data_IF_642836977548
#
_entry.id   IF_642836977548
#
_cell.length_a   1.000
_cell.length_b   1.000
_cell.length_c   1.000
_cell.angle_alpha   90.00
_cell.angle_beta   90.00
_cell.angle_gamma   90.00
#
_symmetry.space_group_name_H-M   'P 1'
#
loop_
_entity.id
_entity.type
_entity.pdbx_description
1 polymer ?
#
# COMPACT_ATOMS: atom_id res chain seq x y z
N UNK A 1 10.93 5.07 20.06
CA UNK A 1 10.46 5.52 19.16
C UNK A 1 9.48 4.93 19.04
N UNK A 2 8.09 6.04 18.71
CA UNK A 2 6.51 5.82 18.45
C UNK A 2 6.27 5.34 17.02
N UNK A 3 6.07 3.97 16.80
CA UNK A 3 5.57 3.80 15.85
C UNK A 3 4.20 3.85 15.28
N UNK A 4 3.31 4.34 16.50
CA UNK A 4 2.01 4.60 15.89
C UNK A 4 1.79 4.89 14.44
N UNK A 5 1.96 6.05 13.84
CA UNK A 5 1.93 6.61 12.70
C UNK A 5 2.72 5.96 11.75
N UNK A 6 3.68 5.63 11.98
CA UNK A 6 3.51 4.39 10.74
C UNK A 6 2.75 3.28 10.42
N UNK A 7 1.89 3.00 11.16
CA UNK A 7 0.92 1.96 10.66
C UNK A 7 -0.17 1.77 10.23
N UNK A 8 -0.16 1.08 8.84
CA UNK A 8 -1.44 1.33 7.83
C UNK A 8 -2.01 -0.06 8.73
N UNK A 9 -3.40 0.06 9.31
CA UNK A 9 -4.06 -1.25 10.04
C UNK A 9 -4.59 -1.71 9.00
N UNK A 10 -4.26 -3.45 8.68
CA UNK A 10 -5.04 -3.61 7.27
C UNK A 10 -5.87 -4.92 7.41
N UNK A 11 -6.51 -4.72 6.86
CA UNK A 11 -7.75 -6.01 6.94
C UNK A 11 -8.43 -6.11 5.33
N UNK A 12 -7.75 -7.47 5.12
CA UNK A 12 -8.16 -7.10 3.28
C UNK A 12 -8.37 -8.82 2.83
N UNK A 13 -8.68 -9.95 4.08
CA UNK A 13 -9.24 -11.18 3.48
C UNK A 13 -10.41 -11.45 2.69
N UNK A 14 -10.85 -12.09 2.33
CA UNK A 14 -12.15 -11.78 1.06
C UNK A 14 -13.09 -12.30 2.34
N UNK A 15 -13.17 -13.10 3.00
CA UNK A 15 -14.23 -13.45 4.10
C UNK A 15 -14.36 -12.51 5.48
N UNK A 16 -13.67 -11.06 5.09
CA UNK A 16 -13.43 -10.01 5.95
C UNK A 16 -15.37 -9.54 6.16
N UNK A 17 -15.58 -9.41 7.27
CA UNK A 17 -16.90 -8.85 7.74
C UNK A 17 -17.07 -7.68 8.14
N UNK A 18 -18.23 -7.01 8.17
CA UNK A 18 -18.62 -5.42 8.42
C UNK A 18 -17.77 -4.95 9.79
N UNK A 19 -18.08 -6.30 10.75
CA UNK A 19 -18.08 -6.34 12.00
C UNK A 19 -16.14 -6.22 12.77
N UNK A 20 -16.15 -6.66 11.57
CA UNK A 20 -14.17 -6.42 11.44
C UNK A 20 -13.80 -5.51 11.27
N UNK A 21 -14.24 -5.04 10.07
CA UNK A 21 -13.87 -3.36 9.90
C UNK A 21 -14.33 -2.44 10.79
N UNK A 22 -15.54 -2.90 11.85
CA UNK A 22 -15.77 -1.31 12.79
C UNK A 22 -14.95 -1.39 13.90
N UNK A 23 -14.40 -3.08 14.49
CA UNK A 23 -13.22 -3.21 14.93
C UNK A 23 -12.02 -2.98 14.63
N UNK A 24 -11.85 -2.83 13.27
CA UNK A 24 -10.32 -2.22 12.99
C UNK A 24 -10.16 -0.93 12.92
N UNK A 25 -11.81 0.02 12.59
CA UNK A 25 -11.11 1.09 12.73
C UNK A 25 -11.43 1.83 14.36
N UNK A 26 -12.38 1.37 15.34
CA UNK A 26 -12.22 1.22 16.50
C UNK A 26 -10.54 1.30 17.64
N UNK A 27 -9.42 -0.12 16.61
CA UNK A 27 -8.31 -0.29 17.31
C UNK A 27 -7.41 1.02 16.54
N UNK A 28 -7.60 1.39 15.45
CA UNK A 28 -7.06 2.43 14.48
C UNK A 28 -7.65 3.56 15.25
N UNK A 29 -8.19 4.16 15.65
CA UNK A 29 -8.52 5.23 16.29
C UNK A 29 -8.15 4.97 17.60
N UNK A 30 -8.54 4.33 18.49
CA UNK A 30 -7.65 4.25 19.81
C UNK A 30 -5.78 3.96 19.86
N UNK A 31 -5.32 3.82 18.64
CA UNK A 31 -3.64 3.03 18.58
C UNK A 31 -3.23 4.90 18.21
N UNK A 32 -4.16 5.19 17.24
CA UNK A 32 -3.51 6.27 16.37
C UNK A 32 -2.77 5.93 15.38
N UNK A 33 -3.37 5.57 14.61
CA UNK A 33 -2.76 4.69 13.50
C UNK A 33 -2.52 6.20 12.39
N UNK A 34 -1.82 5.24 11.22
CA UNK A 34 -1.71 6.30 10.21
C UNK A 34 -3.18 5.98 9.36
N UNK A 35 -3.94 4.90 8.89
CA UNK A 35 -4.69 4.54 8.07
C UNK A 35 -5.27 3.29 8.06
N UNK A 36 -6.74 3.02 8.30
CA UNK A 36 -7.22 1.29 7.91
C UNK A 36 -6.88 1.36 6.39
N UNK A 37 -6.24 0.46 6.07
CA UNK A 37 -6.40 -0.56 4.84
C UNK A 37 -7.49 -1.50 4.76
N UNK A 38 -8.02 -1.26 3.53
CA UNK A 38 -9.63 -1.89 3.35
C UNK A 38 -9.24 -2.47 2.02
N UNK A 39 -10.45 -3.24 1.68
CA UNK A 39 -10.75 -3.56 0.21
C UNK A 39 -11.81 -2.81 -0.51
N UNK A 40 -12.34 -2.36 -1.70
CA UNK A 40 -12.62 -1.22 -2.18
C UNK A 40 -14.18 -1.00 -1.50
N UNK A 41 -14.77 -2.52 -1.64
CA UNK A 41 -16.30 -2.45 -0.99
C UNK A 41 -16.49 -2.16 0.46
N UNK A 42 -15.88 -2.01 1.23
CA UNK A 42 -15.04 -1.30 2.65
C UNK A 42 -15.25 0.23 2.77
N UNK A 43 -14.77 0.62 1.50
CA UNK A 43 -14.35 2.25 1.44
C UNK A 43 -15.84 2.86 2.37
N UNK A 44 -16.71 2.72 1.49
CA UNK A 44 -17.99 3.92 2.30
C UNK A 44 -17.79 3.54 3.87
N UNK A 45 -18.16 2.75 4.46
CA UNK A 45 -18.33 2.16 6.05
C UNK A 45 -17.12 2.40 6.54
N UNK A 46 -15.78 2.13 6.28
CA UNK A 46 -14.93 2.65 6.99
C UNK A 46 -14.40 4.04 6.93
N UNK A 47 -14.72 5.10 6.03
CA UNK A 47 -14.85 6.74 5.90
C UNK A 47 -15.82 7.18 6.63
N UNK A 48 -16.50 6.07 6.84
CA UNK A 48 -17.91 7.00 7.78
C UNK A 48 -17.27 7.13 9.15
N UNK A 49 -17.03 5.69 9.63
CA UNK A 49 -16.25 5.33 10.80
C UNK A 49 -15.17 6.53 11.46
N UNK A 50 -14.33 7.01 10.16
CA UNK A 50 -13.08 7.41 10.73
C UNK A 50 -13.14 9.11 10.24
N UNK A 51 -14.56 9.30 9.96
CA UNK A 51 -15.06 10.62 9.27
C UNK A 51 -14.36 12.27 10.54
N UNK A 52 -14.31 11.58 12.04
CA UNK A 52 -14.04 12.24 12.77
C UNK A 52 -12.52 12.18 14.30
N UNK A 53 -11.72 11.24 13.14
CA UNK A 53 -10.70 11.27 13.85
C UNK A 53 -9.68 11.78 12.79
N UNK A 54 -8.39 12.14 13.02
CA UNK A 54 -6.94 11.59 11.81
C UNK A 54 -6.49 10.70 10.99
N UNK A 55 -7.23 9.41 11.55
CA UNK A 55 -6.95 8.54 10.70
C UNK A 55 -7.56 8.50 9.12
N UNK A 56 -6.38 7.91 8.54
CA UNK A 56 -6.56 8.06 6.97
C UNK A 56 -7.75 6.35 6.42
N UNK A 57 -8.21 6.46 5.64
CA UNK A 57 -9.07 5.80 4.46
C UNK A 57 -8.38 5.44 3.76
N UNK A 58 -7.80 4.22 3.55
CA UNK A 58 -6.45 3.37 2.59
C UNK A 58 -7.23 2.68 2.12
N UNK A 59 -7.50 2.85 0.61
CA UNK A 59 -8.17 1.04 0.13
C UNK A 59 -6.82 0.30 -0.80
N UNK A 60 -6.90 -1.14 -1.26
CA UNK A 60 -6.39 -1.38 -2.40
C UNK A 60 -7.21 -1.09 -3.65
N UNK A 61 -6.19 -1.18 -4.75
CA UNK A 61 -7.01 -0.98 -5.86
C UNK A 61 -6.38 -2.25 -7.11
N UNK A 62 -6.62 -3.02 -8.30
CA UNK A 62 -6.08 -3.98 -8.96
C UNK A 62 -5.85 -5.29 -7.90
N UNK A 63 -6.32 -5.39 -7.12
CA UNK A 63 -5.57 -6.42 -6.14
C UNK A 63 -6.46 -7.53 -5.51
N UNK A 64 -5.14 -9.06 -5.98
CA UNK A 64 -3.90 -8.61 -5.22
C UNK A 64 -3.47 -9.23 -6.61
N UNK A 65 -3.68 -8.96 -7.68
CA UNK A 65 -3.02 -9.65 -8.73
C UNK A 65 -2.15 -8.95 -10.09
N UNK A 66 -2.92 -7.60 -9.65
CA UNK A 66 -2.54 -6.31 -10.49
C UNK A 66 -2.92 -6.68 -12.18
N UNK A 67 -3.28 -8.23 -12.56
CA UNK A 67 -3.39 -7.80 -14.11
C UNK A 67 -4.92 -7.92 -14.66
N UNK A 68 -5.46 -7.02 -14.08
CA UNK A 68 -6.85 -6.41 -14.51
C UNK A 68 -6.02 -5.55 -15.69
N UNK A 69 -7.39 -5.06 -16.48
CA UNK A 69 -6.83 -4.24 -17.71
C UNK A 69 -6.91 -2.86 -16.90
N UNK A 70 -6.25 -1.68 -17.28
CA UNK A 70 -5.95 -0.02 -16.69
C UNK A 70 -7.40 0.40 -16.13
N UNK A 71 -8.12 0.32 -17.42
CA UNK A 71 -9.39 1.16 -17.33
C UNK A 71 -10.30 0.20 -15.83
N UNK A 72 -10.56 -1.03 -15.81
CA UNK A 72 -10.83 -1.50 -14.64
C UNK A 72 -10.12 -0.37 -13.19
N UNK A 73 -8.75 -0.69 -13.38
CA UNK A 73 -8.42 0.19 -11.85
C UNK A 73 -8.49 1.47 -12.09
N UNK A 74 -9.04 2.06 -12.64
CA UNK A 74 -9.55 3.50 -13.31
C UNK A 74 -10.67 3.38 -12.40
N UNK A 75 -11.54 2.92 -12.93
CA UNK A 75 -12.95 3.16 -12.99
C UNK A 75 -13.41 2.68 -11.04
N UNK A 76 -12.30 1.62 -11.02
CA UNK A 76 -12.26 1.27 -9.09
C UNK A 76 -11.62 2.03 -8.67
N UNK A 77 -10.67 2.92 -9.09
CA UNK A 77 -10.17 4.09 -8.39
C UNK A 77 -11.12 5.80 -7.94
N UNK A 78 -11.68 5.42 -8.95
CA UNK A 78 -12.66 6.50 -9.22
C UNK A 78 -13.89 6.27 -8.37
N UNK A 79 -14.05 5.09 -8.31
CA UNK A 79 -15.06 4.43 -7.03
C UNK A 79 -14.75 4.61 -5.95
N UNK A 80 -13.67 4.42 -5.49
CA UNK A 80 -12.60 4.22 -3.74
C UNK A 80 -12.50 5.63 -3.49
N UNK A 81 -12.25 6.67 -4.52
CA UNK A 81 -12.44 8.34 -3.94
C UNK A 81 -13.70 8.94 -4.00
N UNK A 82 -14.66 8.20 -4.71
CA UNK A 82 -15.99 9.19 -4.45
C UNK A 82 -16.50 8.25 -3.41
N UNK A 83 -16.20 7.27 -2.79
CA UNK A 83 -16.69 6.53 -1.66
C UNK A 83 -16.02 7.14 -0.09
N UNK A 84 -14.77 8.05 -0.99
CA UNK A 84 -14.34 8.71 0.87
C UNK A 84 -12.34 8.44 0.97
N UNK A 85 -12.08 7.23 0.01
CA UNK A 85 -10.72 6.97 0.32
C UNK A 85 -9.90 8.21 -0.13
N UNK A 86 -8.77 8.66 0.95
CA UNK A 86 -7.71 9.15 1.36
C UNK A 86 -6.47 8.90 0.58
N UNK A 87 -6.58 7.36 0.56
CA UNK A 87 -5.35 6.95 0.05
C UNK A 87 -5.33 5.50 -0.63
N UNK A 88 -4.78 5.13 -1.73
CA UNK A 88 -5.03 4.64 -2.66
C UNK A 88 -3.82 3.44 -2.96
N UNK A 89 -3.54 1.95 -2.56
CA UNK A 89 -2.27 1.11 -2.69
C UNK A 89 -2.77 0.19 -4.23
N UNK A 90 -2.44 0.69 -5.31
CA UNK A 90 -2.46 -0.16 -6.57
C UNK A 90 -1.48 -1.20 -7.06
N UNK A 91 -1.82 -2.05 -7.47
CA UNK A 91 -0.98 -3.17 -7.44
C UNK A 91 -0.49 -3.15 -9.24
N UNK A 92 0.70 -2.92 -9.51
CA UNK A 92 1.18 -2.88 -10.79
C UNK A 92 0.72 -4.37 -11.83
N UNK A 93 0.82 -3.90 -13.13
CA UNK A 93 0.90 -5.32 -13.83
C UNK A 93 2.46 -5.70 -14.28
N UNK A 94 2.56 -7.19 -13.27
CA UNK A 94 3.46 -7.08 -13.21
C UNK A 94 3.89 -8.09 -14.74
N UNK A 95 3.41 -8.67 -15.23
CA UNK A 95 3.73 -9.21 -16.13
C UNK A 95 3.89 -8.32 -17.25
N UNK A 96 3.12 -6.97 -17.66
CA UNK A 96 3.59 -6.30 -18.37
C UNK A 96 5.54 -5.82 -18.15
N UNK A 97 6.06 -5.57 -16.76
CA UNK A 97 7.04 -5.35 -16.01
C UNK A 97 7.73 -6.59 -16.88
N UNK A 98 7.49 -8.12 -16.61
CA UNK A 98 8.14 -9.22 -17.27
C UNK A 98 8.57 -8.56 -18.54
N UNK A 99 7.58 -9.04 -18.97
CA UNK A 99 7.55 -8.49 -21.04
C UNK A 99 8.55 -7.36 -21.04
N UNK A 100 9.06 -6.52 -20.28
CA UNK A 100 9.48 -5.05 -20.62
C UNK A 100 9.44 -4.01 -21.31
N UNK A 101 7.59 -4.09 -20.75
CA UNK A 101 6.35 -3.14 -21.63
C UNK A 101 6.35 -1.88 -20.91
N UNK A 102 7.81 -1.00 -20.62
CA UNK A 102 7.76 -0.16 -19.08
C UNK A 102 7.07 0.76 -19.63
N UNK A 103 6.97 1.48 -20.42
CA UNK A 103 5.76 2.32 -21.11
C UNK A 103 4.61 2.32 -20.58
N UNK A 104 4.06 1.06 -20.67
CA UNK A 104 2.76 0.40 -20.45
C UNK A 104 2.65 1.20 -18.51
N UNK A 105 3.18 0.38 -18.31
CA UNK A 105 3.67 0.22 -16.76
C UNK A 105 3.34 1.76 -16.33
N UNK A 106 4.35 2.49 -16.45
CA UNK A 106 4.67 4.19 -16.00
C UNK A 106 2.97 4.64 -16.56
N UNK A 107 2.72 4.63 -17.96
CA UNK A 107 1.47 5.31 -18.02
C UNK A 107 -0.14 4.27 -17.23
N UNK A 108 0.16 3.04 -17.25
CA UNK A 108 -0.72 2.82 -16.09
C UNK A 108 -0.77 3.53 -14.55
N UNK A 109 0.31 4.13 -14.19
CA UNK A 109 0.62 4.21 -13.05
C UNK A 109 0.30 5.83 -12.60
N UNK A 110 0.75 6.41 -14.10
CA UNK A 110 -0.04 7.97 -13.99
C UNK A 110 -1.31 8.15 -14.15
N UNK A 111 -1.89 6.95 -15.19
CA UNK A 111 -3.46 7.32 -15.38
C UNK A 111 -4.16 7.31 -13.82
N UNK A 112 -3.31 6.28 -12.95
CA UNK A 112 -4.41 6.16 -11.88
C UNK A 112 -3.85 7.16 -10.72
N UNK A 113 -2.51 8.35 -10.85
CA UNK A 113 -2.10 8.77 -10.56
C UNK A 113 -3.52 10.13 -10.53
N UNK A 114 -3.60 10.72 -11.72
CA UNK A 114 -4.30 11.66 -12.31
C UNK A 114 -5.63 11.63 -11.92
N UNK A 115 -6.49 10.39 -11.39
CA UNK A 115 -7.18 10.28 -10.80
C UNK A 115 -7.45 10.49 -9.63
N UNK A 116 -6.41 10.01 -8.79
CA UNK A 116 -6.39 10.23 -7.21
C UNK A 116 -5.48 11.93 -6.82
N UNK A 117 -5.23 12.48 -7.98
CA UNK A 117 -4.95 13.77 -7.96
C UNK A 117 -4.27 14.25 -6.42
N UNK A 118 -4.58 14.95 -5.71
CA UNK A 118 -3.65 15.54 -4.07
C UNK A 118 -3.79 14.66 -3.32
N UNK A 119 -4.66 13.11 -3.46
CA UNK A 119 -4.39 12.35 -2.52
C UNK A 119 -3.17 11.29 -2.80
N UNK A 120 -3.17 10.68 -1.64
CA UNK A 120 -1.55 9.49 -2.03
C UNK A 120 -1.81 8.12 -2.26
N UNK A 121 -0.93 8.18 -3.73
CA UNK A 121 -0.77 7.01 -4.67
C UNK A 121 0.31 5.92 -3.75
N UNK A 122 0.18 4.82 -3.76
CA UNK A 122 1.16 4.00 -3.14
C UNK A 122 1.03 2.97 -4.14
N UNK A 123 2.20 2.47 -4.66
CA UNK A 123 2.48 1.40 -5.96
C UNK A 123 3.07 0.22 -5.49
N UNK A 124 2.18 -0.81 -5.29
CA UNK A 124 2.83 -2.56 -5.09
C UNK A 124 3.15 -2.88 -5.87
N UNK A 125 4.68 -3.01 -5.81
CA UNK A 125 5.31 -3.84 -6.54
C UNK A 125 5.53 -5.01 -7.36
N UNK A 126 5.33 -5.72 -5.67
CA UNK A 126 5.29 -7.28 -5.58
C UNK A 126 6.74 -8.34 -5.75
N UNK A 127 7.56 -7.57 -4.49
CA UNK A 127 8.78 -7.82 -4.68
C UNK A 127 9.38 -9.46 -4.81
N UNK A 128 8.91 -9.97 -4.19
CA UNK A 128 9.05 -11.81 -4.63
C UNK A 128 8.87 -12.14 -5.64
N UNK A 129 8.14 -11.33 -6.81
CA UNK A 129 8.21 -12.00 -8.00
C UNK A 129 9.17 -11.43 -9.23
N UNK A 130 10.02 -10.17 -8.25
CA UNK A 130 10.65 -9.43 -9.10
C UNK A 130 12.48 -9.87 -8.60
N UNK A 131 13.42 -9.88 -9.94
CA UNK A 131 14.25 -9.71 -9.73
C UNK A 131 14.77 -8.16 -9.01
N UNK A 132 16.00 -8.03 -8.61
CA UNK A 132 16.73 -7.05 -8.00
C UNK A 132 16.66 -5.27 -8.88
N UNK A 133 17.07 -5.97 -9.94
CA UNK A 133 17.09 -5.16 -10.96
C UNK A 133 15.20 -4.47 -11.22
N UNK A 134 14.74 -5.51 -11.73
CA UNK A 134 12.89 -5.18 -12.02
C UNK A 134 12.23 -4.52 -10.78
N UNK A 135 13.27 -4.42 -9.43
CA UNK A 135 12.51 -4.01 -8.05
C UNK A 135 12.70 -2.39 -8.50
N UNK A 136 14.25 -2.42 -8.89
CA UNK A 136 14.96 -0.28 -9.14
C UNK A 136 13.79 -0.01 -10.39
N UNK A 137 13.81 -0.69 -11.31
CA UNK A 137 12.72 -0.31 -12.55
C UNK A 137 11.14 -0.24 -12.04
N UNK A 138 10.64 -0.75 -11.13
CA UNK A 138 9.56 -0.99 -10.77
C UNK A 138 9.37 0.74 -10.10
N UNK A 139 10.26 0.77 -9.13
CA UNK A 139 10.27 2.28 -8.50
C UNK A 139 10.78 3.02 -9.36
N UNK A 140 11.54 3.44 -10.45
CA UNK A 140 11.81 4.41 -10.89
C UNK A 140 10.39 4.92 -11.86
N UNK A 141 10.04 3.87 -12.54
CA UNK A 141 8.87 4.10 -12.96
C UNK A 141 7.82 4.73 -12.21
N UNK A 142 7.36 4.44 -11.17
CA UNK A 142 6.78 4.65 -10.35
C UNK A 142 6.58 6.43 -9.70
N UNK A 143 8.22 6.20 -9.43
CA UNK A 143 8.86 8.33 -9.22
C UNK A 143 8.42 8.69 -10.74
N UNK A 144 8.59 8.60 -11.86
CA UNK A 144 8.30 9.22 -12.81
C UNK A 144 7.14 9.33 -13.47
N UNK A 145 6.12 8.62 -12.70
CA UNK A 145 4.47 8.72 -13.17
C UNK A 145 4.30 9.49 -11.75
N UNK A 146 4.78 9.68 -10.92
CA UNK A 146 4.23 10.61 -9.66
C UNK A 146 3.88 10.03 -8.66
N UNK A 147 4.13 8.71 -8.53
CA UNK A 147 3.24 8.34 -7.18
C UNK A 147 4.29 8.48 -5.89
N UNK A 148 3.51 8.28 -4.54
CA UNK A 148 4.05 9.30 -3.37
C UNK A 148 4.74 8.02 -2.92
N UNK A 149 4.19 6.76 -3.18
CA UNK A 149 5.13 5.76 -1.92
C UNK A 149 5.34 4.14 -3.44
N UNK A 150 5.81 3.69 -3.09
CA UNK A 150 6.41 2.32 -3.37
C UNK A 150 5.99 1.58 -2.37
N UNK A 151 5.57 0.38 -2.89
CA UNK A 151 5.20 -0.81 -1.53
C UNK A 151 5.53 -2.10 -2.32
N UNK A 152 5.85 -2.81 -1.02
CA UNK A 152 6.49 -4.05 -1.51
C UNK A 152 5.81 -4.86 -1.90
N UNK A 153 4.73 -5.38 -0.83
CA UNK A 153 4.19 -6.56 -1.31
C UNK A 153 2.80 -6.42 -0.93
N UNK A 154 1.80 -7.58 -1.80
CA UNK A 154 0.05 -7.59 -1.10
C UNK A 154 -0.30 -8.14 0.38
N UNK A 155 1.07 -9.13 0.33
CA UNK A 155 0.63 -9.91 1.08
C UNK A 155 -0.10 -11.68 0.91
N UNK A 156 -0.32 -11.62 -0.28
CA UNK A 156 -1.11 -12.49 -1.25
C UNK A 156 -0.39 -13.25 -2.19
N UNK A 157 0.80 -12.89 -2.18
CA UNK A 157 1.67 -13.74 -2.98
C UNK A 157 3.06 -14.73 -2.08
N UNK A 158 3.32 -15.77 -2.84
CA UNK A 158 5.09 -16.05 -2.33
C UNK A 158 5.70 -15.99 -1.06
N UNK A 159 5.74 -14.21 -0.89
CA UNK A 159 6.63 -13.55 -0.46
C UNK A 159 6.32 -12.70 0.43
N UNK A 160 6.93 -11.89 1.73
CA UNK A 160 6.49 -10.39 1.98
C UNK A 160 7.64 -9.62 2.18
N UNK A 161 7.70 -8.73 2.75
CA UNK A 161 8.46 -7.70 2.67
C UNK A 161 9.89 -8.09 3.47
N UNK A 162 10.86 -7.76 2.93
CA UNK A 162 12.61 -7.79 3.36
C UNK A 162 13.16 -7.38 3.30
N UNK A 163 14.12 -6.69 4.41
CA UNK A 163 14.67 -5.87 4.46
C UNK A 163 15.63 -5.16 3.03
N UNK A 164 16.23 -6.38 2.64
CA UNK A 164 17.12 -5.99 1.71
C UNK A 164 16.08 -5.30 0.27
N UNK A 165 14.94 -5.72 0.07
CA UNK A 165 13.64 -5.09 -0.50
C UNK A 165 13.86 -3.77 -0.59
N UNK A 166 13.68 -3.34 0.55
CA UNK A 166 13.54 -1.87 1.53
C UNK A 166 14.44 -1.48 1.05
N UNK A 167 15.76 -1.61 1.33
CA UNK A 167 16.70 -1.28 1.07
C UNK A 167 16.81 -0.61 -0.42
N UNK A 168 17.03 -1.63 -1.34
CA UNK A 168 16.73 -1.72 -2.81
C UNK A 168 15.94 -0.07 -3.28
N UNK A 169 14.59 -0.64 -2.93
CA UNK A 169 13.57 -0.01 -3.13
C UNK A 169 13.77 1.74 -2.64
N UNK A 170 14.59 1.92 -1.54
CA UNK A 170 14.63 3.16 -0.96
C UNK A 170 15.92 3.90 -1.68
N UNK A 171 16.64 3.56 -1.96
CA UNK A 171 18.17 3.88 -2.69
C UNK A 171 17.07 3.72 -4.52
N UNK A 172 15.86 3.16 -4.91
CA UNK A 172 16.08 3.56 -6.13
C UNK A 172 14.89 4.83 -6.19
N UNK A 173 14.49 5.01 -5.49
CA UNK A 173 13.27 5.85 -5.00
C UNK A 173 13.68 7.11 -4.45
N UNK A 174 15.29 7.50 -3.70
CA UNK A 174 15.63 8.54 -2.63
C UNK A 174 15.04 9.62 -2.12
N UNK A 175 14.66 10.78 -2.43
CA UNK A 175 13.68 11.72 -1.89
C UNK A 175 12.63 11.86 -2.30
N UNK A 176 12.44 11.27 -3.79
CA UNK A 176 11.14 11.61 -4.41
C UNK A 176 10.00 10.72 -4.19
N UNK A 177 10.27 9.81 -3.36
CA UNK A 177 8.75 8.75 -3.24
C UNK A 177 9.37 8.70 -1.74
N UNK A 178 8.33 7.71 -1.08
CA UNK A 178 8.72 7.01 0.15
C UNK A 178 8.60 5.79 -0.12
N UNK A 179 8.66 4.53 1.04
CA UNK A 179 8.73 2.95 0.88
C UNK A 179 7.63 3.22 1.76
N UNK A 180 6.43 1.73 1.35
CA UNK A 180 6.06 1.14 2.26
C UNK A 180 6.25 -0.19 2.60
N UNK A 181 6.49 -0.75 3.42
CA UNK A 181 6.65 -2.36 3.74
C UNK A 181 5.53 -2.71 4.36
N UNK A 182 4.88 -4.02 3.94
CA UNK A 182 3.68 -5.10 4.08
C UNK A 182 4.33 -6.32 4.00
N UNK A 183 3.26 -7.25 4.31
CA UNK A 183 3.14 -8.71 4.14
C UNK A 183 4.36 -9.08 5.47
N UNK A 184 4.29 -9.96 6.11
CA UNK A 184 5.04 -10.65 6.88
C UNK A 184 5.98 -10.05 8.06
N UNK A 185 5.22 -8.67 8.47
CA UNK A 185 5.48 -8.21 9.78
C UNK A 185 4.75 -8.37 10.86
N UNK A 186 5.23 -9.27 11.92
CA UNK A 186 4.19 -9.18 12.84
C UNK A 186 4.78 -8.88 14.19
N UNK A 187 6.00 -8.30 14.47
CA UNK A 187 6.25 -8.36 15.66
C UNK A 187 7.38 -6.42 15.45
N UNK A 188 7.25 -5.47 16.74
CA UNK A 188 8.12 -4.65 16.69
C UNK A 188 9.67 -4.50 16.56
N UNK A 189 10.16 -5.53 16.21
CA UNK A 189 11.58 -5.39 15.95
C UNK A 189 11.77 -5.77 14.64
N UNK A 190 10.44 -6.35 14.13
CA UNK A 190 10.69 -6.51 12.39
C UNK A 190 10.28 -5.35 11.82
N UNK A 191 9.21 -4.79 12.21
CA UNK A 191 9.00 -3.44 11.84
C UNK A 191 10.03 -2.18 12.20
N UNK A 192 10.90 -2.56 12.85
CA UNK A 192 11.83 -1.41 12.98
C UNK A 192 12.98 -1.47 12.26
N UNK A 193 13.40 -2.77 11.82
CA UNK A 193 14.31 -3.34 10.62
C UNK A 193 13.69 -2.73 9.45
N UNK A 194 12.43 -3.07 8.85
CA UNK A 194 11.84 -2.23 8.15
C UNK A 194 12.28 -0.73 8.04
N UNK A 195 12.07 0.25 9.30
CA UNK A 195 12.09 1.64 9.32
C UNK A 195 13.50 1.80 8.66
N UNK A 196 14.50 0.99 9.68
CA UNK A 196 16.40 1.10 9.59
C UNK A 196 16.67 1.12 8.05
N UNK A 197 15.88 0.27 6.92
CA UNK A 197 16.20 0.09 6.12
C UNK A 197 15.54 1.22 4.77
N UNK A 198 14.46 1.81 5.73
CA UNK A 198 14.45 3.35 5.17
C UNK A 198 12.84 3.15 4.35
N UNK A 199 12.08 1.88 5.43
CA UNK A 199 10.39 2.25 4.81
C UNK A 199 10.02 3.59 5.89
N UNK A 200 8.92 4.08 5.47
CA UNK A 200 8.02 5.12 6.20
C UNK A 200 6.67 4.71 6.63
N UNK A 201 6.28 4.00 5.87
CA UNK A 201 4.66 3.53 6.39
C UNK A 201 5.10 1.38 6.72
N UNK A 202 4.65 0.98 7.24
CA UNK A 202 4.18 -0.53 7.56
C UNK A 202 2.91 -0.85 7.66
N UNK A 203 2.86 -2.01 6.10
CA UNK A 203 1.35 -2.38 6.24
C UNK A 203 1.10 -3.82 7.27
N UNK A 204 0.28 -3.97 8.07
CA UNK A 204 0.32 -4.79 9.26
C UNK A 204 -1.13 -4.87 9.76
N UNK A 205 -1.65 -6.50 9.63
CA UNK A 205 -2.73 -6.84 10.49
C UNK A 205 -2.69 -6.70 12.21
N UNK A 206 -1.35 -6.72 12.50
CA UNK A 206 -0.72 -6.89 13.57
C UNK A 206 -0.58 -5.59 14.31
N UNK A 207 -1.25 -4.21 14.00
CA UNK A 207 -0.41 -2.98 14.04
C UNK A 207 -0.37 -3.05 15.79
N UNK A 208 -1.25 -3.30 16.29
CA UNK A 208 -1.62 -2.99 18.08
C UNK A 208 -0.22 -4.24 18.71
N UNK A 209 0.42 -5.61 17.95
CA UNK A 209 1.12 -5.88 19.06
C UNK A 209 2.68 -5.32 18.47
N UNK A 210 2.62 -4.92 17.00
CA UNK A 210 3.75 -3.89 16.75
C UNK A 210 3.98 -3.02 17.54
N UNK A 211 2.78 -2.09 18.31
CA UNK A 211 3.34 -0.80 18.84
C UNK A 211 2.84 -1.08 20.85
N UNK A 212 2.50 -2.10 20.87
CA UNK A 212 2.83 -2.87 22.93
C UNK A 212 3.71 -2.93 22.87
N UNK A 213 4.56 -3.71 22.28
CA UNK A 213 5.54 -4.85 22.34
C UNK A 213 6.96 -3.14 22.63
#
# INVERSE_FOLDING_TARGET
MKLNGYIDHTLLKPETTEAQIRKLAEEAIEYEFCSCCVNTCYVPLTHELLKNSPVKTCCVVGFPLGAMSTEAKINETVKAIADGADEVDMVINVGALKDRKLDYVRKEINDLKQVVGNRILKVIIETCLLTDEEKTIACELAVEAGADFVKTSTGFSTGGAKVEDVAIMKKAVGDKAKVKASGGIHNREEALAMIEAGAERIGASCGIQIVTE
#
